data_IF_782970382372
#
_entry.id   IF_782970382372
#
_cell.length_a   1.000
_cell.length_b   1.000
_cell.length_c   1.000
_cell.angle_alpha   90.00
_cell.angle_beta   90.00
_cell.angle_gamma   90.00
#
_symmetry.space_group_name_H-M   'P 1'
#
loop_
_entity.id
_entity.type
_entity.pdbx_description
1 polymer ?
#
# COMPACT_ATOMS: atom_id res chain seq x y z
N UNK A 1 35.36 -34.48 -13.31
CA UNK A 1 33.49 -34.69 -13.60
C UNK A 1 32.52 -34.26 -12.70
N UNK A 2 32.78 -32.93 -11.79
CA UNK A 2 32.16 -32.80 -10.90
C UNK A 2 31.09 -31.38 -10.71
N UNK A 3 31.17 -30.51 -11.83
CA UNK A 3 30.92 -29.40 -11.95
C UNK A 3 29.70 -29.04 -12.93
N UNK A 4 28.97 -30.08 -13.63
CA UNK A 4 27.95 -30.26 -14.50
C UNK A 4 26.50 -30.19 -13.76
N UNK A 5 26.88 -30.75 -12.75
CA UNK A 5 25.02 -30.74 -11.75
C UNK A 5 24.43 -29.77 -10.91
N UNK A 6 25.76 -28.95 -10.33
CA UNK A 6 25.71 -28.20 -9.63
C UNK A 6 25.08 -26.65 -10.91
N UNK A 7 25.75 -26.81 -12.34
CA UNK A 7 25.55 -25.70 -13.00
C UNK A 7 23.48 -25.81 -13.24
N UNK A 8 23.04 -27.28 -13.54
CA UNK A 8 21.32 -27.38 -13.78
C UNK A 8 20.87 -26.74 -13.06
N UNK A 9 21.66 -27.09 -11.61
CA UNK A 9 20.32 -26.97 -10.56
C UNK A 9 20.30 -25.47 -9.98
N UNK A 10 20.76 -24.50 -10.25
CA UNK A 10 21.48 -23.19 -10.09
C UNK A 10 20.80 -22.65 -11.61
N UNK A 11 20.84 -22.95 -12.33
CA UNK A 11 19.92 -22.19 -13.83
C UNK A 11 18.57 -22.92 -13.27
N UNK A 12 17.93 -24.13 -13.10
CA UNK A 12 16.70 -23.74 -13.05
C UNK A 12 15.79 -23.24 -11.85
N UNK A 13 17.29 -23.04 -10.71
CA UNK A 13 16.34 -22.44 -9.29
C UNK A 13 16.31 -20.56 -9.80
N UNK A 14 17.53 -20.47 -10.94
CA UNK A 14 17.58 -18.90 -11.34
C UNK A 14 16.51 -18.88 -12.48
N UNK A 15 15.98 -19.64 -13.12
CA UNK A 15 14.51 -19.32 -13.83
C UNK A 15 13.57 -19.64 -13.44
N UNK A 16 13.13 -20.08 -12.36
CA UNK A 16 12.24 -20.39 -11.40
C UNK A 16 12.03 -18.94 -10.93
N UNK A 17 13.11 -18.71 -10.51
CA UNK A 17 12.83 -17.20 -9.56
C UNK A 17 12.43 -16.02 -10.74
N UNK A 18 13.57 -16.11 -11.64
CA UNK A 18 13.24 -14.91 -12.78
C UNK A 18 11.67 -14.83 -13.40
N UNK A 19 11.47 -16.40 -13.66
CA UNK A 19 9.47 -16.54 -14.15
C UNK A 19 8.63 -15.76 -12.78
N UNK A 20 8.68 -16.37 -11.71
CA UNK A 20 8.10 -15.60 -10.42
C UNK A 20 8.40 -13.90 -10.01
N UNK A 21 9.39 -13.60 -10.70
CA UNK A 21 9.79 -12.06 -10.29
C UNK A 21 8.60 -11.56 -11.28
N UNK A 22 8.82 -11.82 -12.29
CA UNK A 22 8.11 -11.80 -14.16
C UNK A 22 6.66 -11.22 -14.12
N UNK A 23 6.06 -12.46 -13.24
CA UNK A 23 4.60 -12.74 -12.80
C UNK A 23 4.05 -11.77 -12.00
N UNK A 24 5.00 -11.54 -10.69
CA UNK A 24 4.80 -10.47 -9.81
C UNK A 24 5.16 -8.96 -10.45
N UNK A 25 5.69 -8.83 -10.99
CA UNK A 25 5.88 -7.53 -12.24
C UNK A 25 4.60 -7.15 -12.71
N UNK A 26 4.00 -8.24 -13.38
CA UNK A 26 2.92 -8.46 -14.30
C UNK A 26 1.27 -7.93 -13.62
N UNK A 27 1.51 -8.98 -12.35
CA UNK A 27 0.34 -8.59 -11.59
C UNK A 27 -0.07 -7.66 -11.09
N UNK A 28 1.31 -6.60 -10.68
CA UNK A 28 1.33 -5.10 -9.89
C UNK A 28 0.91 -4.57 -11.09
N UNK A 29 1.04 -4.48 -12.55
CA UNK A 29 1.17 -3.45 -13.86
C UNK A 29 -0.63 -3.98 -14.11
N UNK A 30 -1.61 -5.69 -13.92
CA UNK A 30 -2.53 -5.24 -14.42
C UNK A 30 -3.15 -4.56 -13.06
N UNK A 31 -2.88 -4.88 -12.07
CA UNK A 31 -3.78 -4.12 -10.82
C UNK A 31 -3.83 -2.74 -10.90
N UNK A 32 -2.26 -1.96 -10.90
CA UNK A 32 -2.42 -0.74 -11.47
C UNK A 32 -3.27 -0.48 -12.58
N UNK A 33 -3.39 -1.05 -13.53
CA UNK A 33 -4.00 -0.77 -14.83
C UNK A 33 -5.65 -0.31 -14.13
N UNK A 34 -6.12 -1.26 -13.17
CA UNK A 34 -7.67 -1.49 -13.14
C UNK A 34 -7.82 -0.53 -12.20
N UNK A 35 -6.94 -0.16 -11.02
CA UNK A 35 -7.25 1.19 -9.98
C UNK A 35 -6.75 2.48 -10.63
N UNK A 36 -5.99 2.17 -11.47
CA UNK A 36 -5.63 3.81 -12.33
C UNK A 36 -6.64 4.74 -12.90
N UNK A 37 -7.95 4.01 -13.42
CA UNK A 37 -8.41 4.42 -14.25
C UNK A 37 -9.57 4.86 -13.60
N UNK A 38 -9.81 4.80 -12.29
CA UNK A 38 -10.96 6.00 -11.08
C UNK A 38 -10.07 6.66 -10.11
N UNK A 39 -8.85 6.44 -9.97
CA UNK A 39 -8.19 7.18 -8.84
C UNK A 39 -7.88 8.63 -9.17
N UNK A 40 -8.95 9.28 -8.67
CA UNK A 40 -9.36 10.34 -8.30
C UNK A 40 -7.73 11.68 -8.78
N UNK A 41 -7.37 11.69 -9.66
CA UNK A 41 -5.81 12.14 -9.26
C UNK A 41 -4.98 12.39 -8.51
N UNK A 42 -5.08 11.61 -7.25
CA UNK A 42 -4.29 10.96 -5.84
C UNK A 42 -3.01 10.41 -6.83
N UNK A 43 -1.80 11.08 -6.14
CA UNK A 43 -0.73 10.12 -5.99
C UNK A 43 -0.74 8.96 -4.65
N UNK A 44 0.30 7.89 -4.95
CA UNK A 44 -0.44 6.59 -4.19
C UNK A 44 0.48 6.71 -3.23
N UNK A 45 0.89 7.74 -2.57
CA UNK A 45 1.38 8.86 -1.19
C UNK A 45 0.67 9.47 -0.34
N UNK A 46 -0.57 10.16 -1.93
CA UNK A 46 -1.46 10.77 -1.09
C UNK A 46 -2.71 9.55 -0.55
N UNK A 47 -2.77 8.74 -1.59
CA UNK A 47 -4.31 7.36 -1.60
C UNK A 47 -3.96 7.12 -0.16
N UNK A 48 -2.61 6.52 0.35
CA UNK A 48 -1.93 5.30 1.35
C UNK A 48 -2.40 7.12 2.87
N UNK A 49 -2.22 8.11 2.29
CA UNK A 49 -2.03 9.24 3.75
C UNK A 49 -3.75 9.30 3.90
N UNK A 50 -4.75 9.38 3.02
CA UNK A 50 -6.15 9.92 3.36
C UNK A 50 -6.76 8.36 4.01
N UNK A 51 -6.06 7.10 3.66
CA UNK A 51 -6.93 5.98 3.80
C UNK A 51 -6.30 5.53 5.58
N UNK A 52 -5.17 6.07 5.66
CA UNK A 52 -4.63 6.18 6.82
C UNK A 52 -5.39 7.11 7.58
N UNK A 53 -5.79 8.23 7.34
CA UNK A 53 -6.43 9.07 8.02
C UNK A 53 -7.77 8.67 8.16
N UNK A 54 -8.71 8.14 7.39
CA UNK A 54 -9.44 7.70 7.47
C UNK A 54 -10.19 6.36 8.58
N UNK A 55 -9.27 5.50 8.77
CA UNK A 55 -8.81 4.19 9.76
C UNK A 55 -8.64 4.81 11.04
N UNK A 56 -8.44 6.14 11.58
CA UNK A 56 -7.35 6.08 12.74
C UNK A 56 -7.61 7.74 13.43
N UNK A 57 -8.16 8.37 14.16
CA UNK A 57 -7.54 9.83 14.65
C UNK A 57 -6.30 9.40 15.12
N UNK A 58 -5.48 10.22 14.54
CA UNK A 58 -3.81 10.71 14.72
C UNK A 58 -3.74 12.04 14.57
N UNK A 59 -2.58 12.23 15.76
CA UNK A 59 -2.09 13.46 15.35
C UNK A 59 -0.95 13.75 13.88
N UNK A 60 -0.33 14.63 13.77
CA UNK A 60 0.77 15.02 12.55
C UNK A 60 1.96 14.02 12.82
N UNK A 61 2.34 14.18 14.38
CA UNK A 61 4.03 13.10 14.64
C UNK A 61 3.58 11.87 14.91
N UNK A 62 2.22 11.35 14.98
CA UNK A 62 1.74 9.93 14.64
C UNK A 62 1.98 9.47 13.41
N UNK A 63 0.93 9.91 12.84
CA UNK A 63 1.03 9.88 11.23
C UNK A 63 2.55 9.83 10.44
N UNK A 64 3.03 10.79 10.49
CA UNK A 64 4.51 10.63 10.64
C UNK A 64 5.40 9.93 10.50
N UNK A 65 5.64 9.21 11.89
CA UNK A 65 6.10 7.68 12.43
C UNK A 65 5.98 6.76 12.20
N UNK A 66 3.92 6.32 11.62
CA UNK A 66 3.37 5.48 11.08
C UNK A 66 3.92 5.24 9.78
N UNK A 67 3.99 6.16 8.96
CA UNK A 67 4.62 6.24 7.12
C UNK A 67 6.03 6.58 6.95
N UNK A 68 6.80 6.20 8.23
CA UNK A 68 8.10 6.46 8.06
C UNK A 68 8.65 7.52 7.21
N UNK A 69 8.38 8.50 7.58
CA UNK A 69 8.81 10.05 7.04
C UNK A 69 9.03 11.24 7.80
N UNK A 70 9.97 12.14 7.35
CA UNK A 70 9.69 13.62 8.66
C UNK A 70 8.45 14.17 8.79
N UNK A 71 8.34 14.80 9.68
CA UNK A 71 7.33 15.71 9.67
C UNK A 71 7.21 16.54 8.58
N UNK A 72 8.02 17.46 8.14
CA UNK A 72 8.51 18.25 7.18
C UNK A 72 7.85 17.94 5.84
N UNK A 73 8.70 16.38 5.19
CA UNK A 73 7.37 15.78 4.35
C UNK A 73 5.96 15.75 4.41
N UNK A 74 5.50 15.27 5.68
CA UNK A 74 4.62 15.24 5.86
C UNK A 74 3.29 16.27 5.73
N UNK A 75 3.54 17.35 6.61
CA UNK A 75 3.43 19.03 6.43
C UNK A 75 3.21 19.46 5.09
N UNK A 76 4.23 18.93 3.71
CA UNK A 76 4.07 19.25 2.49
C UNK A 76 2.84 18.24 2.08
N UNK A 77 2.36 17.24 2.57
CA UNK A 77 1.65 15.75 1.96
C UNK A 77 -0.16 16.54 2.57
N UNK A 78 0.05 16.85 3.40
CA UNK A 78 -1.18 17.57 4.20
C UNK A 78 -1.58 18.60 3.89
N UNK A 79 -0.73 19.71 3.70
CA UNK A 79 -1.00 20.94 2.81
C UNK A 79 -1.62 20.47 1.78
N UNK A 80 -0.98 20.05 0.48
CA UNK A 80 -1.79 19.51 -0.54
C UNK A 80 -3.24 18.81 -0.48
N UNK A 81 -3.11 18.25 0.10
CA UNK A 81 -3.96 17.45 0.61
C UNK A 81 -5.44 18.42 1.57
N UNK A 82 -4.97 19.22 1.98
CA UNK A 82 -6.23 20.46 2.22
C UNK A 82 -6.34 21.21 1.51
N UNK A 83 -5.41 21.71 0.42
CA UNK A 83 -5.91 21.95 -0.99
C UNK A 83 -6.88 21.40 -2.10
N UNK A 84 -6.68 20.63 -1.84
CA UNK A 84 -7.93 19.51 -2.66
C UNK A 84 -9.11 19.41 -1.82
N UNK A 85 -8.75 20.02 -0.52
CA UNK A 85 -10.24 19.53 -0.05
C UNK A 85 -10.82 18.73 0.45
N UNK A 86 -9.35 17.75 0.78
CA UNK A 86 -9.90 15.64 0.95
C UNK A 86 -9.64 16.28 2.78
N UNK A 87 -9.32 16.81 3.14
CA UNK A 87 -8.48 16.49 4.48
C UNK A 87 -8.80 18.07 5.28
N UNK A 88 -9.11 18.15 6.38
CA UNK A 88 -8.94 19.62 7.40
C UNK A 88 -8.50 18.87 8.53
N UNK A 89 -8.45 20.51 9.48
CA UNK A 89 -7.86 20.08 10.90
C UNK A 89 -8.90 20.69 11.78
N UNK A 90 -9.00 19.61 12.49
CA UNK A 90 -10.21 19.86 13.47
C UNK A 90 -9.34 19.60 15.36
N UNK A 91 -9.66 20.91 15.37
CA UNK A 91 -9.07 21.28 16.90
C UNK A 91 -9.32 20.16 18.18
N UNK A 92 -9.06 19.59 18.99
CA UNK A 92 -9.08 18.77 19.85
C UNK A 92 -8.93 19.08 21.07
N UNK A 93 -10.30 19.04 21.30
CA UNK A 93 -11.47 19.23 22.16
C UNK A 93 -11.14 19.27 23.50
N UNK A 94 -10.52 18.50 24.13
CA UNK A 94 -9.21 18.08 25.35
C UNK A 94 -8.06 18.66 25.55
N UNK A 95 -7.13 19.07 24.32
CA UNK A 95 -5.97 20.07 24.59
C UNK A 95 -6.19 20.55 23.08
N UNK A 96 -6.79 22.60 23.65
CA UNK A 96 -6.48 23.52 22.54
C UNK A 96 -4.96 23.20 21.51
N UNK A 97 -3.92 22.80 22.18
CA UNK A 97 -2.84 23.08 21.30
C UNK A 97 -2.46 22.13 20.54
N UNK A 98 -3.40 21.02 20.24
CA UNK A 98 -2.92 19.98 19.32
C UNK A 98 -4.39 19.89 18.15
N UNK A 99 -3.82 19.58 17.07
CA UNK A 99 -5.04 19.46 16.24
C UNK A 99 -5.06 18.20 15.55
N UNK A 100 -6.40 17.17 15.19
CA UNK A 100 -6.09 15.93 14.70
C UNK A 100 -6.55 16.25 12.90
N UNK A 101 -6.03 15.69 12.59
CA UNK A 101 -6.28 15.25 10.81
C UNK A 101 -7.45 14.60 10.87
N UNK A 102 -8.56 14.93 10.07
CA UNK A 102 -9.75 13.87 9.41
C UNK A 102 -9.93 13.99 8.04
N UNK A 103 -10.81 13.57 7.70
CA UNK A 103 -11.33 13.62 6.63
C UNK A 103 -12.28 14.88 6.18
N UNK A 104 -12.67 15.58 5.20
CA UNK A 104 -13.73 16.24 5.11
C UNK A 104 -14.81 15.59 4.33
N UNK A 105 -16.23 16.10 4.27
CA UNK A 105 -17.17 15.22 3.17
C UNK A 105 -16.40 14.72 2.15
N UNK A 106 -16.22 15.94 1.17
CA UNK A 106 -15.44 15.17 0.06
C UNK A 106 -14.34 14.09 -0.05
N UNK A 107 -13.49 14.16 1.19
CA UNK A 107 -11.96 13.16 1.03
C UNK A 107 -13.13 11.82 1.64
N UNK A 108 -14.49 11.96 2.38
CA UNK A 108 -14.98 10.80 2.81
C UNK A 108 -15.84 10.11 1.54
N UNK A 109 -15.96 10.69 1.00
CA UNK A 109 -16.68 10.37 -0.80
C UNK A 109 -15.55 9.92 -1.63
N UNK A 110 -14.62 10.11 -1.71
CA UNK A 110 -12.90 9.44 -2.41
C UNK A 110 -12.37 8.37 -1.96
N UNK A 111 -12.49 8.08 -0.40
CA UNK A 111 -12.29 6.83 0.21
C UNK A 111 -13.25 5.75 -0.15
N UNK A 112 -14.53 5.97 0.09
CA UNK A 112 -15.82 5.08 -0.24
C UNK A 112 -15.75 4.72 -1.75
N UNK A 113 -15.08 5.66 -2.68
CA UNK A 113 -15.02 5.32 -4.34
C UNK A 113 -13.51 4.76 -4.13
N UNK A 114 -12.44 4.66 -3.61
CA UNK A 114 -11.78 3.97 -3.26
C UNK A 114 -11.92 2.67 -2.73
N UNK A 115 -12.80 2.33 -1.58
CA UNK A 115 -13.28 0.95 -1.31
C UNK A 115 -13.88 -0.03 -2.31
N UNK A 116 -14.77 0.58 -3.27
CA UNK A 116 -15.04 -0.12 -4.26
C UNK A 116 -14.44 -0.41 -5.08
N UNK A 117 -13.35 0.32 -5.69
CA UNK A 117 -13.09 0.17 -6.55
C UNK A 117 -11.33 -0.84 -6.04
N UNK A 118 -11.05 -1.17 -4.49
CA UNK A 118 -10.32 -2.16 -4.15
C UNK A 118 -11.05 -3.50 -4.03
N UNK A 119 -12.38 -3.42 -3.38
CA UNK A 119 -13.16 -4.04 -3.67
C UNK A 119 -13.80 -5.26 -4.99
N UNK A 120 -13.90 -4.25 -6.32
CA UNK A 120 -13.36 -4.75 -7.45
C UNK A 120 -12.50 -5.43 -7.73
N UNK A 121 -11.07 -4.54 -7.47
CA UNK A 121 -10.08 -5.82 -7.91
C UNK A 121 -9.75 -7.05 -6.94
N UNK A 122 -10.08 -6.68 -6.23
CA UNK A 122 -9.80 -7.67 -4.94
C UNK A 122 -11.14 -9.28 -5.56
N UNK A 123 -12.37 -8.74 -6.07
CA UNK A 123 -13.57 -9.56 -6.47
C UNK A 123 -12.48 -10.17 -7.80
N UNK A 124 -11.83 -9.81 -8.61
CA UNK A 124 -11.38 -10.05 -9.86
C UNK A 124 -9.97 -10.99 -9.39
N UNK A 125 -9.32 -10.25 -8.78
CA UNK A 125 -8.18 -10.97 -8.52
C UNK A 125 -7.80 -12.65 -7.43
N UNK A 126 -8.88 -12.63 -6.41
CA UNK A 126 -9.76 -13.43 -5.60
C UNK A 126 -10.16 -14.54 -6.90
N UNK A 127 -10.59 -14.56 -7.50
CA UNK A 127 -11.62 -15.39 -8.33
C UNK A 127 -11.19 -16.44 -8.50
N UNK A 128 -11.64 -17.47 -7.82
CA UNK A 128 -11.38 -19.07 -8.20
C UNK A 128 -10.65 -19.88 -7.27
N UNK A 129 -10.38 -18.57 -6.06
CA UNK A 129 -9.58 -18.93 -5.22
C UNK A 129 -10.12 -19.15 -3.82
N UNK A 130 -10.27 -20.25 -3.38
CA UNK A 130 -10.48 -20.62 -1.80
C UNK A 130 -9.44 -19.99 -0.93
N UNK A 131 -10.11 -19.82 0.47
CA UNK A 131 -9.83 -19.57 1.27
C UNK A 131 -8.16 -20.31 2.26
N UNK A 132 -7.63 -21.53 1.74
CA UNK A 132 -6.50 -22.06 1.58
C UNK A 132 -5.54 -21.42 0.82
N UNK A 133 -6.14 -21.04 -0.35
CA UNK A 133 -5.11 -20.43 -1.74
C UNK A 133 -4.39 -19.40 -1.24
N UNK A 134 -5.69 -18.46 -0.83
CA UNK A 134 -5.59 -17.57 -0.34
C UNK A 134 -4.05 -16.99 0.73
N UNK A 135 -4.40 -17.69 1.75
CA UNK A 135 -3.39 -17.94 3.05
C UNK A 135 -2.17 -18.53 2.73
N UNK A 136 -2.33 -19.42 1.43
CA UNK A 136 -0.87 -19.83 0.81
C UNK A 136 -0.52 -18.75 0.57
N UNK A 137 -0.86 -18.48 -0.92
CA UNK A 137 -0.25 -17.15 -0.96
C UNK A 137 0.33 -15.96 -0.26
N UNK A 138 -0.51 -15.42 0.31
CA UNK A 138 -0.14 -14.52 1.84
C UNK A 138 0.65 -14.89 2.54
N UNK A 139 1.10 -16.18 3.47
CA UNK A 139 2.17 -16.98 3.70
C UNK A 139 3.19 -16.30 3.13
N UNK A 140 3.66 -16.95 1.69
CA UNK A 140 4.55 -16.91 1.34
C UNK A 140 4.88 -15.41 0.85
N UNK A 141 3.98 -14.57 0.77
CA UNK A 141 4.25 -13.41 0.54
C UNK A 141 5.09 -12.54 1.92
N UNK A 142 4.99 -13.10 2.97
CA UNK A 142 4.95 -12.66 4.07
C UNK A 142 6.48 -13.29 4.89
N UNK A 143 6.71 -14.18 3.93
CA UNK A 143 8.19 -14.96 4.18
C UNK A 143 9.35 -14.38 3.68
N UNK A 144 8.84 -14.01 1.98
CA UNK A 144 9.35 -13.17 1.20
C UNK A 144 9.71 -11.67 1.81
N UNK A 145 9.05 -11.08 2.50
CA UNK A 145 9.07 -9.78 2.88
C UNK A 145 10.08 -9.88 4.11
N UNK A 146 10.18 -11.02 4.90
CA UNK A 146 10.91 -11.45 6.28
C UNK A 146 12.41 -11.10 5.57
N UNK A 147 12.38 -12.05 4.70
CA UNK A 147 14.06 -12.45 4.38
C UNK A 147 14.54 -11.42 3.79
N UNK A 148 13.83 -10.12 2.82
CA UNK A 148 14.14 -8.95 2.71
C UNK A 148 14.64 -8.26 3.71
N UNK A 149 13.78 -7.92 4.47
CA UNK A 149 13.93 -7.26 5.91
C UNK A 149 15.33 -7.87 6.16
N UNK A 150 15.64 -8.62 6.88
CA UNK A 150 16.70 -9.47 7.43
C UNK A 150 18.16 -9.24 6.67
N UNK A 151 17.88 -9.07 5.48
CA UNK A 151 19.23 -8.68 4.67
C UNK A 151 19.50 -6.99 4.33
N UNK A 152 18.37 -5.88 4.54
CA UNK A 152 18.21 -4.69 4.40
C UNK A 152 18.80 -4.31 5.16
N UNK A 153 19.00 -4.49 6.54
CA UNK A 153 19.72 -4.36 7.71
C UNK A 153 21.11 -4.22 7.47
#
# INVERSE_FOLDING_TARGET
MMSTLSNRRDLMEYDCFSEMMEEMREIHKMIQKLTSQKCHHLTVEQAKLIFLIAHQQMNQKEIAQKLRITEATLSVRIKRLVDMGLIERKLNEDDKRHYYIVLSSQGEAVIDEMKKDFHHVHQIVCKGMTDEDYMAVLNVVKKIKRNLKEEIK
#
